data_IF_341476877197
#
_entry.id   IF_341476877197
#
_cell.length_a   1.000
_cell.length_b   1.000
_cell.length_c   1.000
_cell.angle_alpha   90.00
_cell.angle_beta   90.00
_cell.angle_gamma   90.00
#
_symmetry.space_group_name_H-M   'P 1'
#
loop_
_entity.id
_entity.type
_entity.pdbx_description
1 polymer ?
#
# COMPACT_ATOMS: atom_id res chain seq x y z
N UNK A 1 16.22 56.13 48.92
CA UNK A 1 14.99 56.01 48.81
C UNK A 1 14.42 54.61 47.83
N UNK A 2 14.80 53.83 48.92
CA UNK A 2 13.64 52.64 48.49
C UNK A 2 13.52 51.64 48.09
N UNK A 3 13.10 50.41 48.15
CA UNK A 3 13.36 49.27 49.10
C UNK A 3 12.85 47.92 48.59
N UNK A 4 13.93 46.67 48.79
CA UNK A 4 13.20 45.88 48.72
C UNK A 4 12.94 44.62 48.19
N UNK A 5 13.16 43.19 47.84
CA UNK A 5 13.22 41.66 47.79
C UNK A 5 11.93 41.42 48.28
N UNK A 6 11.58 39.86 47.86
CA UNK A 6 11.96 38.81 47.23
C UNK A 6 11.23 37.56 46.15
N UNK A 7 12.14 37.01 46.13
CA UNK A 7 11.78 35.12 46.09
C UNK A 7 10.90 34.97 45.26
N UNK A 8 11.07 33.37 44.47
CA UNK A 8 10.79 32.08 44.89
C UNK A 8 10.92 30.96 43.67
N UNK A 9 11.69 30.19 44.17
CA UNK A 9 12.15 29.01 43.48
C UNK A 9 10.96 27.55 43.29
N UNK A 10 10.67 27.14 42.43
CA UNK A 10 10.24 25.63 42.35
C UNK A 10 9.08 25.34 42.70
N UNK A 11 8.26 25.25 41.52
CA UNK A 11 7.37 23.45 41.47
C UNK A 11 7.69 23.08 39.89
N UNK A 12 7.75 21.87 40.42
CA UNK A 12 7.25 20.46 39.09
C UNK A 12 5.91 20.88 38.84
N UNK A 13 6.31 20.39 37.56
CA UNK A 13 5.16 19.55 36.77
C UNK A 13 5.56 18.97 35.95
N UNK A 14 5.52 17.34 36.01
CA UNK A 14 5.31 16.42 35.04
C UNK A 14 4.03 16.23 33.58
N UNK A 15 3.66 17.20 32.84
CA UNK A 15 2.64 17.44 32.20
C UNK A 15 2.98 17.29 31.02
N UNK A 16 3.26 17.83 29.96
CA UNK A 16 3.67 18.28 28.57
C UNK A 16 4.02 17.14 27.28
N UNK A 17 3.96 15.79 27.91
CA UNK A 17 4.34 14.92 27.05
C UNK A 17 3.49 14.01 26.38
N UNK A 18 1.96 14.19 26.59
CA UNK A 18 1.09 12.94 26.56
C UNK A 18 -0.23 13.88 25.29
N UNK A 19 0.11 14.71 24.76
CA UNK A 19 -0.67 15.53 24.05
C UNK A 19 0.05 15.36 22.95
N UNK A 20 1.16 14.99 22.70
CA UNK A 20 1.69 14.99 20.52
C UNK A 20 1.41 13.69 20.41
N UNK A 21 1.82 12.68 21.04
CA UNK A 21 2.14 11.08 20.85
C UNK A 21 0.51 11.01 20.16
N UNK A 22 -0.61 11.29 20.51
CA UNK A 22 -2.00 10.93 19.73
C UNK A 22 -2.06 11.07 18.50
N UNK A 23 -1.33 12.62 18.27
CA UNK A 23 -2.24 13.44 16.76
C UNK A 23 -0.92 12.20 15.74
N UNK A 24 0.51 12.56 16.38
CA UNK A 24 1.64 12.24 15.53
C UNK A 24 1.22 10.65 15.07
N UNK A 25 0.62 9.77 16.29
CA UNK A 25 0.48 8.69 15.62
C UNK A 25 -1.22 8.33 14.52
N UNK A 26 -1.89 9.40 14.66
CA UNK A 26 -2.90 9.36 13.38
C UNK A 26 -2.44 9.97 12.17
N UNK A 27 -1.44 10.83 12.40
CA UNK A 27 -0.89 10.90 11.29
C UNK A 27 0.17 10.26 10.40
N UNK A 28 0.66 9.36 11.37
CA UNK A 28 1.44 8.78 10.79
C UNK A 28 1.09 7.27 10.01
N UNK A 29 0.02 7.30 10.62
CA UNK A 29 -1.37 6.01 10.12
C UNK A 29 -1.67 6.24 8.91
N UNK A 30 -1.91 7.53 8.30
CA UNK A 30 -2.86 7.97 7.21
C UNK A 30 -1.51 8.14 6.50
N UNK A 31 -0.02 8.73 6.82
CA UNK A 31 0.81 8.62 5.72
C UNK A 31 1.00 6.94 5.94
N UNK A 32 0.77 6.03 5.90
CA UNK A 32 1.67 4.74 5.94
C UNK A 32 1.35 3.89 4.28
N UNK A 33 2.91 3.94 3.97
CA UNK A 33 3.04 3.63 2.13
C UNK A 33 2.67 1.80 2.19
N UNK A 34 1.77 1.92 1.26
CA UNK A 34 1.21 0.40 1.62
C UNK A 34 1.22 0.35 -0.77
N UNK A 35 1.45 -1.33 -0.55
CA UNK A 35 1.61 -1.64 -1.99
C UNK A 35 0.45 -2.86 -1.89
N UNK A 36 -0.79 -2.27 -3.44
CA UNK A 36 -1.76 -3.40 -3.46
C UNK A 36 -1.60 -4.31 -4.83
N UNK A 37 -2.02 -5.49 -3.91
CA UNK A 37 -1.64 -6.41 -5.48
C UNK A 37 -2.99 -6.99 -5.67
N UNK A 38 -3.25 -7.16 -6.85
CA UNK A 38 -4.98 -7.44 -7.32
C UNK A 38 -4.56 -8.70 -8.13
N UNK A 39 -5.19 -9.56 -7.65
CA UNK A 39 -5.21 -11.32 -8.44
C UNK A 39 -6.82 -11.69 -8.71
N UNK A 40 -6.73 -12.07 -9.88
CA UNK A 40 -7.72 -12.91 -10.35
C UNK A 40 -8.05 -14.02 -9.53
N UNK A 41 -9.34 -14.20 -8.98
CA UNK A 41 -9.65 -15.37 -8.41
C UNK A 41 -10.55 -16.40 -9.06
N UNK A 42 -10.71 -16.04 -10.43
CA UNK A 42 -11.21 -17.04 -10.97
C UNK A 42 -10.21 -17.54 -11.92
N UNK A 43 -8.72 -17.76 -11.96
CA UNK A 43 -8.00 -18.33 -12.01
C UNK A 43 -7.65 -19.90 -11.74
N UNK A 44 -8.05 -19.61 -10.40
CA UNK A 44 -8.23 -20.87 -9.37
C UNK A 44 -9.55 -21.37 -9.47
N UNK A 45 -10.74 -20.59 -9.28
CA UNK A 45 -11.88 -21.08 -9.00
C UNK A 45 -12.83 -21.63 -10.27
N UNK A 46 -12.34 -21.44 -11.47
CA UNK A 46 -12.94 -21.48 -12.95
C UNK A 46 -11.65 -22.11 -13.92
N UNK A 47 -10.51 -22.03 -13.41
CA UNK A 47 -9.48 -22.36 -14.88
C UNK A 47 -8.31 -23.08 -14.60
N UNK A 48 -8.64 -23.38 -12.49
CA UNK A 48 -7.86 -24.80 -12.13
C UNK A 48 -6.74 -24.15 -11.98
N UNK A 49 -6.18 -22.86 -11.98
CA UNK A 49 -4.66 -22.73 -11.39
C UNK A 49 -4.15 -23.01 -10.33
N UNK A 50 -2.69 -23.66 -10.41
CA UNK A 50 -2.81 -24.21 -8.95
C UNK A 50 -2.25 -22.59 -8.31
N UNK A 51 -2.90 -22.87 -7.01
CA UNK A 51 -2.04 -21.96 -6.74
C UNK A 51 -0.77 -21.48 -6.15
N UNK A 52 0.03 -22.32 -6.13
CA UNK A 52 1.65 -21.59 -6.48
C UNK A 52 1.98 -20.76 -8.18
N UNK A 53 1.09 -21.41 -9.03
CA UNK A 53 1.07 -20.41 -10.36
C UNK A 53 0.61 -18.88 -10.05
N UNK A 54 -0.40 -19.12 -9.40
CA UNK A 54 -1.13 -17.55 -9.14
C UNK A 54 0.36 -16.75 -8.32
N UNK A 55 0.81 -17.48 -7.52
CA UNK A 55 1.73 -16.59 -6.43
C UNK A 55 2.97 -16.44 -7.34
N UNK A 56 3.41 -16.71 -8.35
CA UNK A 56 4.19 -16.70 -9.16
C UNK A 56 3.80 -15.27 -9.63
N UNK A 57 2.68 -15.29 -10.34
CA UNK A 57 2.38 -14.23 -11.39
C UNK A 57 2.48 -13.21 -10.57
N UNK A 58 1.89 -12.97 -9.23
CA UNK A 58 1.89 -12.14 -7.86
C UNK A 58 3.31 -11.43 -8.03
N UNK A 59 4.23 -12.51 -7.32
CA UNK A 59 5.75 -11.72 -7.29
C UNK A 59 6.57 -11.39 -8.44
N UNK A 60 6.43 -11.93 -10.03
CA UNK A 60 6.86 -11.24 -11.21
C UNK A 60 6.34 -9.89 -11.05
N UNK A 61 4.46 -9.79 -10.97
CA UNK A 61 4.27 -8.33 -11.19
C UNK A 61 4.59 -7.48 -10.36
N UNK A 62 5.28 -7.94 -9.12
CA UNK A 62 5.73 -7.00 -7.74
C UNK A 62 7.13 -6.45 -8.14
N UNK A 63 7.97 -7.72 -8.77
CA UNK A 63 9.26 -7.09 -9.05
C UNK A 63 9.30 -6.68 -9.90
N UNK A 64 8.21 -6.69 -11.38
CA UNK A 64 8.44 -5.60 -12.64
C UNK A 64 8.02 -4.51 -11.76
N UNK A 65 6.98 -3.97 -11.38
CA UNK A 65 6.61 -3.04 -10.58
C UNK A 65 7.85 -2.25 -9.99
N UNK A 66 8.18 -2.73 -8.82
CA UNK A 66 8.96 -2.19 -8.45
C UNK A 66 10.47 -1.62 -8.97
N UNK A 67 11.03 -2.61 -10.21
CA UNK A 67 11.95 -2.26 -11.17
C UNK A 67 11.33 -1.04 -12.12
N UNK A 68 9.83 -0.93 -12.44
CA UNK A 68 9.69 0.36 -13.29
C UNK A 68 9.51 1.88 -12.47
N UNK A 69 9.15 1.60 -11.60
CA UNK A 69 9.02 2.67 -10.65
C UNK A 69 9.99 2.77 -9.91
N UNK A 70 11.31 2.00 -9.76
CA UNK A 70 12.53 2.22 -8.51
C UNK A 70 12.75 3.18 -8.03
N UNK A 71 12.90 4.66 -9.34
CA UNK A 71 13.13 6.36 -8.97
C UNK A 71 11.91 6.89 -8.71
N UNK A 72 10.85 6.16 -8.26
CA UNK A 72 9.68 7.24 -7.64
C UNK A 72 9.84 7.19 -6.18
N UNK A 73 9.94 8.51 -6.09
CA UNK A 73 9.70 9.02 -4.39
C UNK A 73 9.24 8.00 -3.23
N UNK A 74 8.01 7.78 -3.49
CA UNK A 74 7.04 6.23 -2.75
C UNK A 74 7.74 5.17 -2.60
N UNK A 75 8.60 4.74 -3.96
CA UNK A 75 8.76 3.65 -3.94
C UNK A 75 9.93 3.72 -3.54
N UNK A 76 10.83 4.57 -3.12
CA UNK A 76 12.40 4.86 -2.75
C UNK A 76 12.12 4.69 -1.25
N UNK A 77 10.89 5.01 -0.63
CA UNK A 77 10.77 5.36 0.62
C UNK A 77 10.70 4.25 1.37
N UNK A 78 9.70 2.87 0.48
CA UNK A 78 8.72 2.00 0.82
C UNK A 78 10.09 0.98 1.01
N UNK A 79 11.20 1.16 -0.11
CA UNK A 79 12.22 0.23 0.26
C UNK A 79 13.54 0.60 1.01
N UNK A 80 13.23 1.86 1.62
CA UNK A 80 14.31 1.88 2.83
C UNK A 80 14.36 1.16 3.98
N UNK A 81 13.30 0.59 4.25
CA UNK A 81 12.78 0.09 5.28
C UNK A 81 12.12 -1.25 5.10
N UNK A 82 12.70 -2.42 4.63
CA UNK A 82 12.73 -3.43 3.85
C UNK A 82 11.67 -4.77 4.75
N UNK A 83 12.20 -4.66 6.40
CA UNK A 83 11.26 -4.97 7.38
C UNK A 83 10.23 -4.80 7.69
N UNK A 84 9.53 -3.72 7.64
CA UNK A 84 8.02 -2.95 7.63
C UNK A 84 7.02 -2.54 6.26
N UNK A 85 7.85 -3.92 5.13
CA UNK A 85 6.96 -3.04 3.80
C UNK A 85 5.44 -3.96 4.56
N UNK A 86 4.61 -2.84 3.70
CA UNK A 86 3.15 -3.15 3.66
C UNK A 86 2.74 -3.65 2.24
N UNK A 87 2.01 -5.03 2.08
CA UNK A 87 1.09 -4.96 1.26
C UNK A 87 0.15 -6.09 1.14
N UNK A 88 -1.19 -5.43 0.27
CA UNK A 88 -2.35 -6.10 0.93
C UNK A 88 -2.74 -6.43 -0.58
N UNK A 89 -2.73 -7.82 -0.47
CA UNK A 89 -3.49 -8.88 -1.57
C UNK A 89 -4.92 -9.12 -1.25
N UNK A 90 -5.62 -8.57 -3.11
CA UNK A 90 -6.45 -8.37 -2.65
C UNK A 90 -7.01 -9.11 -4.40
N UNK A 91 -8.50 -9.46 -4.25
CA UNK A 91 -9.06 -10.50 -4.94
C UNK A 91 -9.63 -9.87 -6.26
N UNK A 92 -9.24 -9.82 -7.45
CA UNK A 92 -10.84 -9.70 -8.52
C UNK A 92 -11.35 -10.44 -9.16
N UNK A 93 -12.56 -10.62 -9.18
CA UNK A 93 -13.16 -11.82 -9.31
C UNK A 93 -13.39 -12.34 -10.90
N UNK A 94 -12.94 -11.49 -11.96
CA UNK A 94 -12.86 -11.65 -13.47
C UNK A 94 -11.74 -11.30 -14.02
N UNK A 95 -11.67 -11.61 -15.02
CA UNK A 95 -10.73 -10.52 -16.07
C UNK A 95 -11.33 -9.22 -16.35
N UNK A 96 -12.80 -8.82 -16.72
CA UNK A 96 -13.07 -8.26 -17.20
C UNK A 96 -13.19 -7.00 -16.12
N UNK A 97 -13.48 -7.43 -15.11
CA UNK A 97 -12.86 -6.61 -13.60
C UNK A 97 -11.32 -6.20 -13.28
N UNK A 98 -10.89 -6.85 -13.74
CA UNK A 98 -9.24 -6.49 -13.51
C UNK A 98 -9.06 -5.62 -14.77
N UNK A 99 -9.48 -5.69 -15.98
CA UNK A 99 -9.18 -4.67 -17.25
C UNK A 99 -9.84 -3.26 -16.76
N UNK A 100 -11.17 -3.39 -16.37
CA UNK A 100 -11.59 -2.34 -15.76
C UNK A 100 -11.21 -1.42 -15.06
N UNK A 101 -10.27 -2.02 -13.84
CA UNK A 101 -9.88 -1.23 -12.86
C UNK A 101 -8.46 -0.98 -13.33
N UNK A 102 -7.12 -1.59 -14.02
CA UNK A 102 -6.60 -0.84 -15.22
C UNK A 102 -6.72 0.43 -15.72
N UNK A 103 -7.74 0.43 -16.40
CA UNK A 103 -8.19 1.32 -17.34
C UNK A 103 -8.20 2.66 -16.42
N UNK A 104 -9.22 2.22 -15.22
CA UNK A 104 -9.77 3.36 -14.41
C UNK A 104 -8.03 3.93 -13.09
N UNK A 105 -7.00 3.62 -12.84
CA UNK A 105 -5.88 3.25 -12.82
C UNK A 105 -5.13 3.99 -13.52
N UNK A 106 -5.34 3.89 -15.24
CA UNK A 106 -4.76 4.75 -15.47
C UNK A 106 -5.45 6.32 -16.37
N UNK A 107 -6.41 6.25 -16.02
CA UNK A 107 -7.47 7.81 -16.15
C UNK A 107 -6.81 8.36 -15.18
N UNK A 108 -6.44 8.22 -14.02
CA UNK A 108 -6.25 8.58 -12.38
C UNK A 108 -5.01 8.89 -12.17
N UNK A 109 -3.96 8.46 -13.16
CA UNK A 109 -2.58 8.46 -13.18
C UNK A 109 -1.81 7.86 -12.26
N UNK A 110 -2.62 6.71 -11.90
CA UNK A 110 -2.26 5.89 -10.82
C UNK A 110 -1.22 4.29 -11.23
N UNK A 111 -0.13 4.87 -11.41
CA UNK A 111 0.85 4.20 -11.54
C UNK A 111 0.83 2.53 -11.10
N UNK A 112 1.25 1.64 -12.20
CA UNK A 112 0.62 0.40 -12.14
C UNK A 112 1.28 -0.65 -13.04
N UNK A 113 1.20 -1.71 -12.82
CA UNK A 113 1.81 -2.93 -13.80
C UNK A 113 0.70 -4.19 -13.71
N UNK A 114 0.26 -3.93 -15.20
CA UNK A 114 -0.76 -5.12 -15.29
C UNK A 114 0.30 -6.46 -15.91
N UNK A 115 0.35 -7.92 -15.00
CA UNK A 115 0.95 -8.58 -15.70
C UNK A 115 0.38 -9.74 -16.32
N UNK A 116 1.15 -10.03 -17.84
CA UNK A 116 0.08 -10.60 -18.59
C UNK A 116 0.91 -12.13 -18.84
N UNK A 117 0.63 -12.93 -18.51
CA UNK A 117 0.95 -14.69 -18.64
C UNK A 117 1.51 -14.85 -20.17
N UNK A 118 2.15 -15.74 -20.51
CA UNK A 118 3.04 -15.73 -22.04
C UNK A 118 3.11 -17.51 -21.93
N UNK A 119 2.60 -18.27 -23.10
CA UNK A 119 2.13 -17.58 -24.30
C UNK A 119 0.82 -17.58 -24.44
N UNK A 120 0.07 -17.55 -23.69
CA UNK A 120 -1.53 -17.16 -24.06
C UNK A 120 -2.29 -15.78 -23.90
N UNK A 121 -1.54 -15.05 -23.22
CA UNK A 121 -1.39 -13.68 -23.06
C UNK A 121 -2.80 -13.09 -22.42
N UNK A 122 -2.78 -13.92 -20.99
CA UNK A 122 -4.25 -13.68 -20.58
C UNK A 122 -3.29 -12.67 -19.02
N UNK A 123 -4.33 -11.44 -18.79
CA UNK A 123 -4.02 -11.16 -17.67
C UNK A 123 -4.38 -11.63 -16.36
N UNK A 124 -3.34 -11.88 -15.26
CA UNK A 124 -3.62 -12.67 -14.40
C UNK A 124 -3.58 -11.93 -12.76
N UNK A 125 -2.58 -10.80 -12.85
CA UNK A 125 -2.45 -9.47 -11.69
C UNK A 125 -2.41 -8.35 -12.50
N UNK A 126 -2.73 -7.25 -11.28
CA UNK A 126 -2.10 -6.40 -10.92
C UNK A 126 -1.61 -5.99 -10.11
N UNK A 127 -0.63 -4.82 -10.40
CA UNK A 127 0.30 -4.51 -8.90
C UNK A 127 0.51 -2.95 -9.04
N UNK A 128 0.12 -2.03 -7.94
CA UNK A 128 0.21 -0.72 -8.19
C UNK A 128 1.93 -0.51 -7.80
N UNK A 129 2.28 0.92 -7.98
CA UNK A 129 3.56 1.06 -7.40
C UNK A 129 2.96 1.54 -5.76
N UNK A 130 3.86 1.35 -4.84
CA UNK A 130 3.88 1.86 -3.68
C UNK A 130 3.06 3.62 -3.67
N UNK A 131 2.14 3.50 -2.49
CA UNK A 131 1.50 4.90 -2.77
C UNK A 131 1.50 5.19 -1.28
N UNK A 132 1.17 6.55 -0.76
CA UNK A 132 0.59 6.39 0.62
C UNK A 132 -1.14 5.84 0.54
N UNK A 133 -1.20 5.18 1.67
CA UNK A 133 -2.92 4.33 1.44
C UNK A 133 -4.02 5.33 1.02
N UNK A 134 -3.66 7.12 1.60
CA UNK A 134 -4.93 7.65 1.77
C UNK A 134 -4.90 7.96 0.30
N UNK A 135 -4.30 8.32 -0.57
CA UNK A 135 -4.48 8.54 -2.08
C UNK A 135 -4.82 7.29 -2.51
N UNK A 136 -5.02 6.21 -2.63
CA UNK A 136 -4.95 5.35 -3.28
C UNK A 136 -6.19 3.75 -3.01
N UNK A 137 -6.53 3.89 -1.77
CA UNK A 137 -7.23 3.09 -0.65
C UNK A 137 -8.84 2.93 -1.51
N UNK A 138 -9.55 4.26 -1.85
CA UNK A 138 -10.51 4.51 -2.58
C UNK A 138 -10.59 3.75 -3.63
N UNK A 139 -9.78 3.19 -4.57
CA UNK A 139 -10.47 2.59 -5.90
C UNK A 139 -10.53 1.00 -5.38
N UNK A 140 -9.47 0.62 -4.10
CA UNK A 140 -9.06 -0.92 -3.80
C UNK A 140 -10.63 -1.35 -2.97
N UNK A 141 -10.98 -0.26 -1.76
CA UNK A 141 -11.89 -0.73 -0.97
C UNK A 141 -13.16 -1.66 -1.20
N UNK A 142 -13.44 -1.67 -2.36
CA UNK A 142 -14.50 -2.78 -3.07
C UNK A 142 -14.23 -4.28 -2.94
N UNK A 143 -12.91 -4.39 -3.28
CA UNK A 143 -12.32 -5.93 -3.25
C UNK A 143 -12.01 -6.54 -2.28
N UNK A 144 -12.10 -7.66 -1.66
CA UNK A 144 -11.90 -8.23 -0.79
C UNK A 144 -10.48 -9.01 -0.27
N UNK A 145 -10.33 -9.49 0.66
CA UNK A 145 -9.02 -10.29 0.55
C UNK A 145 -8.75 -11.10 -0.17
N UNK A 146 -7.48 -11.63 -0.94
CA UNK A 146 -7.21 -12.65 -1.45
C UNK A 146 -6.75 -14.16 -0.66
N UNK A 147 -8.23 -15.04 -0.46
CA UNK A 147 -8.36 -16.27 0.36
C UNK A 147 -7.40 -17.69 -0.51
N UNK A 148 -7.22 -17.63 -1.52
CA UNK A 148 -6.13 -18.62 -2.02
C UNK A 148 -7.09 -19.99 -2.32
N UNK A 149 -8.02 -20.19 -1.64
CA UNK A 149 -8.97 -21.93 -1.35
C UNK A 149 -10.19 -20.89 -0.74
#
# INVERSE_FOLDING_TARGET
>A
LCQVVPVCQSVTSLAFASLNSFSFRNLSMANSIVQYVLVRGDLITKLQWPLGAVIAQACHACTAVTHLYHDDDYTQEYLKDLDNMHKVVLEVPTEAALNALAEKLKENNIDHKLWMEQPENIPTCLVVKPYPKTEVQNYFKKFKLFKGI
#
